data_IF_826402361231
#
_entry.id   IF_826402361231
#
_cell.length_a   1.000
_cell.length_b   1.000
_cell.length_c   1.000
_cell.angle_alpha   90.00
_cell.angle_beta   90.00
_cell.angle_gamma   90.00
#
_symmetry.space_group_name_H-M   'P 1'
#
loop_
_entity.id
_entity.type
_entity.pdbx_description
1 polymer ?
#
# COMPACT_ATOMS: atom_id res chain seq x y z
N UNK A 1 -13.12 16.58 1.96
CA UNK A 1 -13.49 14.81 2.06
C UNK A 1 -13.71 13.96 3.54
N UNK A 2 -14.61 12.84 2.94
CA UNK A 2 -15.39 12.58 4.58
C UNK A 2 -14.48 10.83 4.99
N UNK A 3 -15.03 10.74 6.10
CA UNK A 3 -14.64 9.22 6.53
C UNK A 3 -15.59 8.73 6.59
N UNK A 4 -15.66 7.36 6.19
CA UNK A 4 -16.97 6.71 6.70
C UNK A 4 -16.56 4.85 7.36
N UNK A 5 -16.64 4.66 8.52
CA UNK A 5 -16.03 3.67 8.61
C UNK A 5 -14.52 2.94 8.62
N UNK A 6 -13.77 4.35 8.62
CA UNK A 6 -12.34 3.89 8.24
C UNK A 6 -12.02 4.51 7.15
N UNK A 7 -12.99 4.47 6.00
CA UNK A 7 -12.36 4.42 4.76
C UNK A 7 -12.70 5.99 4.31
N UNK A 8 -12.17 6.61 3.18
CA UNK A 8 -12.39 7.80 2.92
C UNK A 8 -12.80 7.72 2.05
N UNK A 9 -14.08 8.59 1.43
CA UNK A 9 -15.02 9.05 0.26
C UNK A 9 -14.51 9.73 -1.17
N UNK A 10 -14.69 9.29 -1.89
CA UNK A 10 -14.35 9.79 -3.27
C UNK A 10 -13.06 9.84 -3.59
N UNK A 11 -12.32 8.32 -3.25
CA UNK A 11 -10.65 8.15 -3.43
C UNK A 11 -11.32 6.29 -4.17
N UNK A 12 -10.31 6.31 -4.92
CA UNK A 12 -10.21 4.50 -5.60
C UNK A 12 -9.81 3.92 -4.12
N UNK A 13 -10.84 2.71 -4.25
CA UNK A 13 -10.54 1.75 -3.32
C UNK A 13 -9.78 0.60 -4.08
N UNK A 14 -8.43 -0.14 -3.01
CA UNK A 14 -8.23 -1.38 -3.36
C UNK A 14 -7.78 -2.07 -1.96
N UNK A 15 -8.83 -2.78 -1.78
CA UNK A 15 -8.56 -3.47 -0.45
C UNK A 15 -7.16 -4.53 -0.30
N UNK A 16 -6.46 -3.98 0.13
CA UNK A 16 -5.40 -4.88 0.57
C UNK A 16 -5.62 -6.29 1.52
N UNK A 17 -5.36 -7.71 1.72
CA UNK A 17 -4.73 -8.50 2.88
C UNK A 17 -3.64 -7.91 3.44
N UNK A 18 -3.08 -7.39 3.57
CA UNK A 18 -1.75 -6.75 4.16
C UNK A 18 -2.40 -6.09 5.37
N UNK A 19 -3.37 -6.40 6.26
CA UNK A 19 -3.33 -5.67 6.97
C UNK A 19 -3.92 -6.62 8.39
N UNK A 20 -3.89 -6.07 9.80
CA UNK A 20 -4.39 -6.75 10.92
C UNK A 20 -5.07 -6.00 12.09
N UNK A 21 -5.22 -6.18 12.98
CA UNK A 21 -6.03 -5.94 14.09
C UNK A 21 -5.07 -4.81 14.53
N UNK A 22 -4.95 -3.69 15.30
CA UNK A 22 -4.24 -2.90 16.68
C UNK A 22 -3.90 -3.38 17.38
N UNK A 23 -2.76 -3.68 18.60
CA UNK A 23 -2.82 -4.24 19.88
C UNK A 23 -3.97 -3.37 20.75
N UNK A 24 -4.77 -4.11 21.39
CA UNK A 24 -5.60 -3.28 22.33
C UNK A 24 -6.84 -2.69 21.72
N UNK A 25 -6.57 -2.70 20.49
CA UNK A 25 -7.82 -1.85 19.32
C UNK A 25 -7.15 -0.56 19.83
N UNK A 26 -6.23 -0.03 19.95
CA UNK A 26 -5.55 0.96 19.86
C UNK A 26 -5.69 2.06 18.78
N UNK A 27 -6.38 3.68 18.93
CA UNK A 27 -6.46 4.42 18.09
C UNK A 27 -5.21 5.23 17.52
N UNK A 28 -5.49 5.19 16.34
CA UNK A 28 -3.74 5.68 15.76
C UNK A 28 -3.94 7.28 16.00
N UNK A 29 -2.52 7.85 16.37
CA UNK A 29 -2.38 9.09 17.36
C UNK A 29 -1.22 9.60 16.59
N UNK A 30 -0.04 8.74 15.60
CA UNK A 30 0.65 9.36 14.52
C UNK A 30 0.12 9.24 13.30
N UNK A 31 0.49 10.37 12.39
CA UNK A 31 0.55 10.20 11.08
C UNK A 31 2.44 10.25 10.22
N UNK A 32 2.55 8.93 9.82
CA UNK A 32 3.60 8.97 8.95
C UNK A 32 3.77 8.89 7.78
N UNK A 33 4.83 9.91 6.68
CA UNK A 33 4.58 10.23 5.48
C UNK A 33 6.18 9.55 4.72
N UNK A 34 5.63 8.79 3.80
CA UNK A 34 6.36 7.96 2.62
C UNK A 34 5.99 8.35 1.31
N UNK A 35 7.34 8.34 0.80
CA UNK A 35 7.08 8.23 -0.54
C UNK A 35 7.58 6.88 -1.30
N UNK A 36 6.97 6.72 -2.79
CA UNK A 36 7.22 5.20 -3.43
C UNK A 36 6.97 5.69 -4.64
N UNK A 37 8.23 5.08 -5.58
CA UNK A 37 8.33 5.18 -6.99
C UNK A 37 8.38 3.39 -7.28
N UNK A 38 7.66 3.00 -8.05
CA UNK A 38 7.86 1.35 -8.65
C UNK A 38 7.75 1.85 -10.48
N UNK A 39 8.76 1.01 -11.14
CA UNK A 39 9.92 1.04 -10.39
C UNK A 39 10.67 2.47 -9.77
N UNK A 40 11.92 2.10 -9.41
CA UNK A 40 12.55 3.35 -8.58
C UNK A 40 12.69 4.18 -9.58
N UNK A 41 12.39 5.61 -9.01
CA UNK A 41 12.14 6.97 -10.10
C UNK A 41 11.41 7.18 -11.17
N UNK A 42 10.48 5.64 -11.30
CA UNK A 42 9.40 6.33 -11.84
C UNK A 42 8.10 6.26 -12.14
N UNK A 43 6.91 6.80 -12.42
CA UNK A 43 5.65 7.26 -11.96
C UNK A 43 4.64 6.47 -13.05
N UNK A 44 3.35 6.41 -11.96
CA UNK A 44 2.11 6.06 -13.46
C UNK A 44 1.97 4.90 -13.75
N UNK A 45 2.89 3.60 -13.30
CA UNK A 45 2.40 2.17 -13.38
C UNK A 45 1.44 1.68 -12.38
N UNK A 46 1.47 0.35 -12.33
CA UNK A 46 0.11 -0.19 -11.51
C UNK A 46 0.92 -0.94 -10.12
N UNK A 47 2.64 -0.77 -10.25
CA UNK A 47 3.42 -1.39 -9.34
C UNK A 47 3.12 -1.44 -7.72
N UNK A 48 2.77 0.09 -7.77
CA UNK A 48 2.70 0.73 -6.05
C UNK A 48 1.27 -0.34 -5.60
N UNK A 49 0.20 -0.42 -6.04
CA UNK A 49 -0.87 -1.07 -6.18
C UNK A 49 -1.06 -2.82 -5.77
N UNK A 50 0.10 -3.24 -6.71
CA UNK A 50 0.62 -4.91 -7.09
C UNK A 50 1.47 -4.90 -5.47
N UNK A 51 2.24 -4.04 -5.11
CA UNK A 51 3.34 -4.49 -4.17
C UNK A 51 2.21 -4.28 -2.82
N UNK A 52 1.51 -3.44 -2.45
CA UNK A 52 0.45 -3.18 -1.19
C UNK A 52 -0.45 -4.37 -1.27
N UNK A 53 -0.51 -4.91 -2.45
CA UNK A 53 -1.91 -6.37 -2.45
C UNK A 53 -1.22 -7.04 -2.71
N UNK A 54 0.14 -7.60 -2.64
CA UNK A 54 0.93 -8.73 -2.33
C UNK A 54 0.72 -9.70 -3.79
N UNK A 55 0.78 -8.64 -5.01
CA UNK A 55 0.14 -9.23 -6.34
C UNK A 55 1.25 -8.81 -7.42
N UNK A 56 2.70 -8.15 -6.54
CA UNK A 56 3.72 -8.14 -7.31
C UNK A 56 4.34 -9.00 -8.46
N UNK A 57 4.61 -9.29 -9.76
CA UNK A 57 5.22 -10.24 -10.53
C UNK A 57 6.59 -9.36 -10.24
N UNK A 58 7.10 -10.59 -9.61
CA UNK A 58 8.58 -10.70 -9.61
C UNK A 58 10.03 -10.12 -10.52
N UNK A 59 8.97 -10.80 -12.06
CA UNK A 59 9.80 -11.10 -13.00
C UNK A 59 9.46 -9.52 -14.17
N UNK A 60 8.53 -8.75 -13.60
CA UNK A 60 8.26 -7.92 -14.68
C UNK A 60 9.37 -6.28 -14.61
N UNK A 61 10.54 -6.36 -13.83
CA UNK A 61 11.44 -5.36 -13.36
C UNK A 61 12.67 -6.06 -12.05
N UNK A 62 13.68 -5.61 -12.89
CA UNK A 62 14.78 -6.24 -11.47
C UNK A 62 14.44 -6.16 -10.58
N UNK A 63 14.44 -5.06 -10.25
CA UNK A 63 14.16 -4.46 -8.70
C UNK A 63 12.92 -4.85 -8.01
N UNK A 64 12.05 -5.40 -8.51
CA UNK A 64 10.72 -6.43 -8.11
C UNK A 64 10.99 -7.90 -7.65
N UNK A 65 12.33 -8.85 -8.40
CA UNK A 65 12.59 -10.02 -7.49
C UNK A 65 13.08 -9.89 -5.44
N UNK A 66 13.09 -8.56 -5.36
CA UNK A 66 13.65 -8.34 -4.04
C UNK A 66 12.64 -7.76 -3.26
N UNK A 67 11.67 -7.55 -3.63
CA UNK A 67 10.39 -7.22 -2.69
C UNK A 67 9.31 -7.47 -3.21
N UNK A 68 9.07 -8.64 -3.87
CA UNK A 68 7.95 -9.02 -4.67
C UNK A 68 7.23 -9.89 -3.34
N UNK A 69 8.07 -10.83 -2.74
CA UNK A 69 7.72 -11.40 -1.35
C UNK A 69 7.25 -10.73 -0.55
N UNK A 70 7.80 -9.41 -0.05
CA UNK A 70 7.01 -8.50 1.02
C UNK A 70 5.49 -8.39 1.38
N UNK A 71 5.22 -8.54 2.38
CA UNK A 71 3.70 -8.22 2.82
C UNK A 71 3.69 -6.82 3.51
N UNK A 72 3.42 -6.02 2.80
CA UNK A 72 3.52 -4.40 3.10
C UNK A 72 2.31 -4.31 2.33
N UNK A 73 1.87 -3.09 3.08
CA UNK A 73 0.97 -1.91 3.00
C UNK A 73 0.87 -0.67 3.15
N UNK A 74 -0.12 0.62 3.30
CA UNK A 74 0.10 1.67 3.16
C UNK A 74 -1.33 2.01 3.07
N UNK A 75 -2.08 2.66 4.02
CA UNK A 75 -2.93 3.59 3.99
C UNK A 75 -4.05 4.27 2.62
N UNK A 76 -3.02 4.74 3.02
CA UNK A 76 -3.26 5.71 1.46
C UNK A 76 -1.80 5.46 0.41
N UNK A 77 -2.01 5.85 -0.93
CA UNK A 77 -1.10 6.55 -2.14
C UNK A 77 -1.48 7.59 -2.67
#
# INVERSE_FOLDING_TARGET
MKIKQGWLTRVRHVPSPHCNERPDNEAPSLLVIHNISLPPGEFGGPWIDKLFTGTLPPDAHPYFADIAALKVAAHCL
#
